data_IF_080362509954
#
_entry.id   IF_080362509954
#
_cell.length_a   1.000
_cell.length_b   1.000
_cell.length_c   1.000
_cell.angle_alpha   90.00
_cell.angle_beta   90.00
_cell.angle_gamma   90.00
#
_symmetry.space_group_name_H-M   'P 1'
#
loop_
_entity.id
_entity.type
_entity.pdbx_description
1 polymer ?
#
# COMPACT_ATOMS: atom_id res chain seq x y z
N UNK A 1 9.42 -27.33 28.59
CA UNK A 1 10.39 -26.14 29.15
C UNK A 1 10.66 -26.70 27.35
N UNK A 2 10.82 -25.93 26.01
CA UNK A 2 10.59 -24.48 26.20
C UNK A 2 9.69 -24.00 24.87
N UNK A 3 8.87 -22.70 24.87
CA UNK A 3 8.43 -22.48 23.01
C UNK A 3 9.08 -22.43 22.62
N UNK A 4 8.90 -23.16 21.18
CA UNK A 4 8.74 -22.72 19.65
C UNK A 4 8.14 -21.21 19.34
N UNK A 5 8.72 -20.31 19.22
CA UNK A 5 8.06 -18.83 19.36
C UNK A 5 7.15 -18.55 18.47
N UNK A 6 6.13 -18.47 18.16
CA UNK A 6 4.95 -18.39 16.66
C UNK A 6 5.06 -16.63 16.42
N UNK A 7 5.93 -16.16 16.69
CA UNK A 7 6.53 -14.84 16.25
C UNK A 7 7.68 -14.42 16.04
N UNK A 8 8.56 -15.42 15.53
CA UNK A 8 10.18 -15.52 14.98
C UNK A 8 10.16 -16.64 14.05
N UNK A 9 8.82 -16.02 12.64
CA UNK A 9 9.89 -16.33 11.45
C UNK A 9 10.28 -15.87 10.89
N UNK A 10 11.30 -15.08 10.80
CA UNK A 10 12.40 -14.30 9.43
C UNK A 10 11.51 -15.31 8.30
N UNK A 11 10.56 -15.27 7.68
CA UNK A 11 10.37 -16.24 6.95
C UNK A 11 11.08 -16.21 5.63
N UNK A 12 11.47 -17.17 5.00
CA UNK A 12 12.07 -16.93 3.96
C UNK A 12 11.55 -15.85 2.52
N UNK A 13 10.45 -15.41 2.81
CA UNK A 13 9.86 -14.46 2.17
C UNK A 13 10.89 -13.49 2.36
N UNK A 14 11.26 -12.94 2.77
CA UNK A 14 11.96 -11.75 3.03
C UNK A 14 13.58 -12.20 1.98
N UNK A 15 14.11 -12.91 2.31
CA UNK A 15 15.39 -13.19 1.11
C UNK A 15 15.20 -14.00 -0.39
N UNK A 16 13.47 -14.60 -0.24
CA UNK A 16 12.88 -14.67 -1.96
C UNK A 16 12.52 -13.27 -2.47
N UNK A 17 11.80 -12.50 -2.11
CA UNK A 17 11.68 -11.51 -2.68
C UNK A 17 12.78 -10.81 -3.08
N UNK A 18 13.32 -10.45 -2.37
CA UNK A 18 14.74 -9.71 -3.17
C UNK A 18 15.65 -10.59 -3.85
N UNK A 19 15.20 -11.16 -4.22
CA UNK A 19 16.43 -11.50 -5.46
C UNK A 19 15.20 -11.50 -6.97
N UNK A 20 14.14 -11.39 -6.75
CA UNK A 20 13.16 -10.88 -7.79
C UNK A 20 12.87 -9.35 -8.33
N UNK A 21 13.14 -8.66 -7.42
CA UNK A 21 12.76 -7.29 -7.46
C UNK A 21 13.98 -6.61 -7.64
N UNK A 22 15.44 -6.95 -7.83
CA UNK A 22 16.61 -6.56 -8.60
C UNK A 22 16.73 -5.99 -9.47
N UNK A 23 16.85 -5.03 -10.28
CA UNK A 23 16.52 -4.31 -11.81
C UNK A 23 16.09 -4.68 -12.65
N UNK A 24 15.39 -4.12 -12.99
CA UNK A 24 14.84 -3.73 -14.30
C UNK A 24 14.62 -2.14 -14.59
N UNK A 25 15.03 -1.11 -14.81
CA UNK A 25 14.61 -0.14 -15.52
C UNK A 25 14.12 0.01 -16.38
N UNK A 26 12.45 0.07 -16.37
CA UNK A 26 11.90 -0.21 -17.39
C UNK A 26 11.37 1.40 -17.99
N UNK A 27 12.31 1.82 -18.85
CA UNK A 27 12.40 3.14 -19.70
C UNK A 27 10.89 3.25 -20.41
N UNK A 28 10.28 4.29 -19.64
CA UNK A 28 9.33 5.30 -20.42
C UNK A 28 8.14 4.22 -20.78
N UNK A 29 7.27 3.64 -20.03
CA UNK A 29 6.21 2.84 -19.75
C UNK A 29 5.49 2.93 -18.29
N UNK A 30 4.40 3.82 -17.89
CA UNK A 30 4.43 4.19 -16.66
C UNK A 30 3.81 2.13 -16.55
N UNK A 31 3.99 1.85 -15.36
CA UNK A 31 3.33 0.16 -15.24
C UNK A 31 2.44 0.92 -14.16
N UNK A 32 1.26 0.19 -13.71
CA UNK A 32 0.39 0.19 -13.94
C UNK A 32 0.07 0.41 -12.07
N UNK A 33 0.78 1.72 -11.44
CA UNK A 33 0.35 1.59 -9.90
C UNK A 33 -0.59 0.78 -8.95
N UNK A 34 -0.30 -0.26 -8.72
CA UNK A 34 -1.49 -1.19 -7.39
C UNK A 34 -1.66 0.03 -6.17
N UNK A 35 -2.88 0.66 -5.56
CA UNK A 35 -3.03 0.71 -4.67
C UNK A 35 -3.42 0.25 -3.46
N UNK A 36 -2.46 -0.31 -1.97
CA UNK A 36 -2.40 -0.95 -1.40
C UNK A 36 -2.95 -0.35 -0.08
N UNK A 37 -3.85 -0.90 0.45
CA UNK A 37 -4.52 -0.47 1.73
C UNK A 37 -3.78 -1.52 3.10
N UNK A 38 -4.67 -0.70 4.19
CA UNK A 38 -3.51 -1.29 5.40
C UNK A 38 -4.17 -3.00 5.75
N UNK A 39 -5.38 -3.05 5.11
CA UNK A 39 -5.84 -4.83 5.40
C UNK A 39 -5.12 -5.72 4.64
N UNK A 40 -4.54 -5.53 3.39
CA UNK A 40 -3.35 -6.79 3.11
C UNK A 40 -2.61 -6.34 3.50
N UNK A 41 -1.64 -5.13 4.20
CA UNK A 41 -0.51 -5.43 4.76
C UNK A 41 -0.51 -5.92 6.19
N UNK A 42 -1.60 -5.36 6.60
CA UNK A 42 -1.87 -6.14 8.01
C UNK A 42 -1.92 -7.89 7.75
N UNK A 43 -2.42 -8.32 7.55
CA UNK A 43 -2.67 -9.70 6.56
C UNK A 43 -1.06 -10.09 6.23
N UNK A 44 -0.49 -9.44 5.52
CA UNK A 44 1.08 -10.09 5.29
C UNK A 44 1.90 -10.18 6.47
N UNK A 45 1.36 -9.54 7.61
CA UNK A 45 2.56 -9.55 8.38
C UNK A 45 2.05 -9.71 10.07
N UNK A 46 0.87 -9.99 9.94
CA UNK A 46 0.50 -11.04 10.82
C UNK A 46 0.09 -12.29 10.60
N UNK A 47 0.86 -13.25 10.71
CA UNK A 47 0.49 -14.66 10.81
C UNK A 47 -0.20 -15.52 10.98
N UNK A 48 -1.18 -14.82 12.36
CA UNK A 48 -2.45 -15.34 12.44
C UNK A 48 -3.48 -14.83 11.71
N UNK A 49 -3.76 -13.75 11.06
CA UNK A 49 -4.41 -13.31 10.14
C UNK A 49 -5.12 -14.36 9.25
N UNK A 50 -6.15 -14.40 9.03
CA UNK A 50 -7.06 -15.46 7.96
C UNK A 50 -7.00 -15.25 6.71
N UNK A 51 -6.31 -14.17 6.46
CA UNK A 51 -6.07 -13.63 4.85
C UNK A 51 -4.10 -13.98 4.67
N UNK A 52 -3.53 -14.10 6.03
CA UNK A 52 -2.29 -13.82 5.80
C UNK A 52 -1.87 -14.95 4.83
N UNK A 53 -2.00 -15.86 4.43
CA UNK A 53 -2.16 -17.04 3.37
C UNK A 53 -2.37 -16.56 1.92
N UNK A 54 -3.32 -15.44 2.12
CA UNK A 54 -3.55 -15.26 0.37
C UNK A 54 -2.88 -14.05 0.14
N UNK A 55 -2.62 -13.10 0.91
CA UNK A 55 -1.72 -11.57 0.94
C UNK A 55 -0.59 -12.14 1.03
N UNK A 56 0.39 -13.19 1.35
CA UNK A 56 1.44 -13.44 0.87
C UNK A 56 1.62 -14.05 -0.53
N UNK A 57 0.54 -14.79 -1.24
CA UNK A 57 0.95 -15.12 -2.30
C UNK A 57 0.33 -13.65 -3.39
N UNK A 58 -0.84 -13.03 -3.17
CA UNK A 58 -1.11 -11.91 -3.76
C UNK A 58 0.22 -11.49 -3.90
N UNK A 59 0.87 -10.90 -3.13
CA UNK A 59 2.34 -9.94 -3.00
C UNK A 59 3.47 -10.57 -3.91
N UNK A 60 3.67 -11.85 -4.08
CA UNK A 60 4.53 -12.61 -4.75
C UNK A 60 3.73 -12.82 -6.05
N UNK A 61 3.27 -12.49 -6.24
CA UNK A 61 2.64 -12.83 -7.66
C UNK A 61 2.68 -11.37 -8.67
N UNK A 62 2.21 -10.22 -7.66
CA UNK A 62 2.23 -9.18 -8.21
C UNK A 62 3.59 -8.88 -9.34
N UNK A 63 3.37 -8.12 -10.45
CA UNK A 63 4.06 -7.39 -11.54
C UNK A 63 4.03 -6.40 -11.55
N UNK A 64 3.08 -5.12 -10.40
CA UNK A 64 3.64 -3.79 -10.76
C UNK A 64 3.95 -3.44 -9.60
N UNK A 65 3.98 -1.81 -9.36
CA UNK A 65 4.41 -1.00 -8.04
C UNK A 65 3.29 -1.08 -7.30
N UNK A 66 3.81 -1.49 -6.19
CA UNK A 66 2.88 -0.96 -4.65
C UNK A 66 2.91 0.12 -4.24
N UNK A 67 1.48 1.37 -4.52
CA UNK A 67 1.47 2.52 -3.64
C UNK A 67 0.93 2.68 -2.30
N UNK A 68 1.29 3.31 -1.94
CA UNK A 68 0.52 3.72 -0.49
C UNK A 68 1.01 4.98 -0.05
N UNK A 69 -0.14 5.19 1.34
CA UNK A 69 0.02 6.76 2.12
C UNK A 69 0.59 6.31 3.39
N UNK A 70 1.14 7.66 3.78
CA UNK A 70 1.32 7.81 5.24
C UNK A 70 0.12 7.49 6.60
N UNK A 71 -0.76 8.01 5.94
CA UNK A 71 -2.02 7.51 6.96
C UNK A 71 -2.17 5.91 7.02
N UNK A 72 -1.84 4.97 5.91
CA UNK A 72 -2.19 3.72 5.84
C UNK A 72 -1.25 3.30 6.69
N UNK A 73 0.27 3.73 6.18
CA UNK A 73 1.54 3.29 7.07
C UNK A 73 1.23 3.59 8.41
N UNK A 74 0.73 4.49 9.25
CA UNK A 74 0.58 4.89 10.69
C UNK A 74 -0.04 3.76 11.37
N UNK A 75 -1.68 3.29 10.24
CA UNK A 75 -2.29 2.48 10.73
C UNK A 75 -1.75 1.34 10.87
N UNK A 76 -1.13 0.81 9.61
CA UNK A 76 -0.66 -0.95 9.94
C UNK A 76 0.32 -0.82 11.23
N UNK A 77 0.96 -0.12 11.01
CA UNK A 77 2.03 -0.36 12.49
C UNK A 77 1.33 -0.20 13.82
N UNK A 78 0.24 0.92 14.03
CA UNK A 78 -1.21 0.79 14.71
C UNK A 78 -1.69 -0.41 15.46
N UNK A 79 -2.05 -1.68 14.04
CA UNK A 79 -2.53 -2.31 14.15
C UNK A 79 -1.59 -3.94 14.43
N UNK A 80 -0.23 -3.46 13.91
CA UNK A 80 0.68 -4.41 14.57
C UNK A 80 1.58 -4.43 15.86
N UNK A 81 0.36 -3.87 16.53
CA UNK A 81 1.25 -2.96 17.97
C UNK A 81 1.08 -4.47 18.91
N UNK A 82 0.57 -5.69 18.69
CA UNK A 82 0.88 -6.62 18.95
C UNK A 82 2.35 -7.15 19.25
N UNK A 83 2.93 -7.16 18.28
CA UNK A 83 4.46 -7.52 17.72
C UNK A 83 5.36 -6.02 17.25
N UNK A 84 6.29 -6.02 18.11
CA UNK A 84 7.43 -4.79 17.65
C UNK A 84 8.11 -5.73 16.80
N UNK A 85 8.39 -7.14 16.48
CA UNK A 85 8.91 -7.65 15.89
C UNK A 85 8.46 -7.08 14.02
N UNK A 86 6.93 -7.73 14.23
CA UNK A 86 6.50 -7.32 12.91
C UNK A 86 5.97 -6.03 12.53
N UNK A 87 6.16 -4.81 13.86
CA UNK A 87 6.18 -3.86 13.11
C UNK A 87 7.72 -3.42 12.34
N UNK A 88 8.30 -3.59 13.20
CA UNK A 88 10.13 -3.62 12.52
C UNK A 88 10.02 -4.17 11.10
N UNK A 89 9.43 -5.44 10.99
CA UNK A 89 9.41 -6.15 9.78
C UNK A 89 8.64 -5.56 8.47
N UNK A 90 7.81 -5.28 8.90
CA UNK A 90 7.04 -4.47 8.10
C UNK A 90 7.42 -3.30 7.92
N UNK A 91 8.33 -2.02 8.99
CA UNK A 91 9.00 -0.57 8.35
C UNK A 91 10.09 -1.03 7.75
N UNK A 92 10.89 -1.90 7.41
CA UNK A 92 12.30 -2.17 6.85
C UNK A 92 11.64 -3.00 5.54
N UNK A 93 10.13 -3.67 5.32
CA UNK A 93 10.05 -4.38 3.79
C UNK A 93 9.44 -3.41 3.16
N UNK A 94 8.54 -2.62 3.72
CA UNK A 94 7.85 -1.35 3.30
C UNK A 94 8.69 -0.44 2.43
N UNK A 95 9.92 0.01 3.00
CA UNK A 95 11.33 0.73 2.50
C UNK A 95 11.66 0.31 1.58
N UNK A 96 11.83 -0.67 0.97
CA UNK A 96 12.21 -1.59 -0.30
C UNK A 96 10.82 -2.00 -1.48
N UNK A 97 9.70 -2.09 -0.44
CA UNK A 97 8.35 -2.93 -1.41
C UNK A 97 7.80 -1.42 -1.83
N UNK A 98 7.32 -0.40 -0.96
CA UNK A 98 6.66 0.66 -1.49
C UNK A 98 6.64 1.64 -2.18
N UNK A 99 5.87 1.91 -2.78
CA UNK A 99 6.42 3.91 -3.07
C UNK A 99 4.95 4.39 -1.75
N UNK A 100 5.79 4.78 -1.46
CA UNK A 100 5.08 6.12 -0.31
C UNK A 100 4.50 7.34 -0.38
N UNK A 101 3.20 7.67 -0.88
CA UNK A 101 2.64 8.77 -0.91
C UNK A 101 2.59 9.86 -0.01
N UNK A 102 3.56 11.27 -0.24
CA UNK A 102 3.51 11.95 0.58
C UNK A 102 2.52 13.19 0.50
N UNK A 103 1.97 13.00 -0.44
CA UNK A 103 0.18 14.38 -0.79
C UNK A 103 -0.73 14.26 0.63
N UNK A 104 -0.95 13.75 1.00
CA UNK A 104 -1.88 13.70 2.22
C UNK A 104 -2.11 15.11 2.97
N UNK A 105 -1.20 15.68 3.26
CA UNK A 105 -1.05 17.46 3.69
C UNK A 105 -1.90 18.19 2.79
N UNK A 106 -1.66 18.04 1.66
CA UNK A 106 -2.13 18.64 0.31
C UNK A 106 -3.53 18.18 -0.37
N UNK A 107 -3.73 17.07 0.18
CA UNK A 107 -5.12 16.43 -0.23
C UNK A 107 -6.09 16.45 0.62
N UNK A 108 -5.40 17.28 1.68
CA UNK A 108 -6.31 17.15 3.00
C UNK A 108 -7.96 18.06 3.35
N UNK A 109 -7.89 19.35 2.74
CA UNK A 109 -9.22 19.75 2.44
C UNK A 109 -10.21 18.85 1.35
N UNK A 110 -9.42 17.88 0.64
CA UNK A 110 -10.33 16.91 -0.21
C UNK A 110 -10.78 16.00 0.55
N UNK A 111 -10.21 15.01 1.53
CA UNK A 111 -10.15 13.89 2.37
C UNK A 111 -11.26 14.42 3.48
N UNK A 112 -11.22 15.55 3.98
CA UNK A 112 -12.36 16.05 4.56
C UNK A 112 -13.63 16.24 4.32
N UNK A 113 -13.51 16.17 3.17
CA UNK A 113 -15.08 16.58 2.22
C UNK A 113 -15.72 15.21 2.24
N UNK A 114 -14.98 14.46 2.29
CA UNK A 114 -15.24 12.70 1.97
C UNK A 114 -16.44 12.12 2.68
N UNK A 115 -16.69 12.53 4.00
CA UNK A 115 -17.37 12.12 5.18
C UNK A 115 -18.91 12.92 4.55
N UNK A 116 -18.83 14.25 4.66
CA UNK A 116 -19.69 14.74 4.14
C UNK A 116 -20.96 14.52 2.75
N UNK A 117 -19.53 13.77 1.80
CA UNK A 117 -20.39 13.16 0.42
C UNK A 117 -20.84 11.56 0.66
N UNK A 118 -20.42 10.51 1.67
CA UNK A 118 -20.05 9.35 1.81
C UNK A 118 -20.64 9.49 3.27
N UNK A 119 -21.46 9.94 3.99
CA UNK A 119 -21.83 9.75 5.51
C UNK A 119 -22.06 8.50 6.08
N UNK A 120 -22.63 7.53 5.30
CA UNK A 120 -22.76 6.58 5.85
C UNK A 120 -22.00 5.39 5.53
N UNK A 121 -20.65 5.35 5.11
CA UNK A 121 -19.55 4.78 5.07
C UNK A 121 -18.65 5.16 6.12
N UNK A 122 -18.42 4.01 7.57
CA UNK A 122 -17.66 4.15 8.44
C UNK A 122 -16.28 4.21 7.66
N UNK A 123 -15.74 4.83 7.06
CA UNK A 123 -14.07 5.02 6.64
C UNK A 123 -13.53 5.63 7.34
N UNK A 124 -12.44 5.16 7.81
CA UNK A 124 -11.35 5.58 8.93
C UNK A 124 -9.93 6.75 7.64
N UNK A 125 -9.34 6.99 8.48
CA UNK A 125 -8.66 8.46 7.80
C UNK A 125 -7.97 7.64 6.96
N UNK A 126 -7.31 6.56 7.26
CA UNK A 126 -6.36 5.83 5.80
C UNK A 126 -7.12 5.24 5.25
N UNK A 127 -8.31 4.95 5.29
CA UNK A 127 -8.98 4.68 3.76
C UNK A 127 -9.57 5.46 2.77
N UNK A 128 -9.91 6.45 3.91
CA UNK A 128 -10.51 8.00 2.99
C UNK A 128 -9.25 8.64 2.27
N UNK A 129 -8.19 8.52 3.16
CA UNK A 129 -6.88 8.89 2.39
C UNK A 129 -6.28 8.92 1.25
N UNK A 130 -6.55 6.93 1.09
CA UNK A 130 -6.36 6.02 0.03
C UNK A 130 -6.92 6.04 -1.17
N UNK A 131 -8.43 6.55 -0.61
CA UNK A 131 -9.39 6.42 -2.02
C UNK A 131 -8.78 7.52 -2.87
N UNK A 132 -8.85 9.04 -1.52
CA UNK A 132 -8.28 10.33 -2.53
C UNK A 132 -7.30 10.19 -3.36
N UNK A 133 -6.39 9.01 -2.78
CA UNK A 133 -5.03 9.20 -3.57
C UNK A 133 -5.43 8.59 -5.09
N UNK A 134 -6.07 7.19 -5.19
CA UNK A 134 -6.66 6.59 -6.16
C UNK A 134 -7.38 6.99 -6.89
N UNK A 135 -8.57 8.31 -6.47
CA UNK A 135 -9.44 9.34 -7.98
C UNK A 135 -8.30 9.94 -8.26
N UNK A 136 -7.44 10.75 -7.62
CA UNK A 136 -6.24 11.78 -8.06
C UNK A 136 -5.53 11.31 -8.92
N UNK A 137 -5.19 9.81 -9.00
CA UNK A 137 -4.39 9.24 -9.52
C UNK A 137 -4.48 8.82 -11.10
N UNK A 138 -6.00 8.60 -10.81
CA UNK A 138 -7.05 8.22 -12.00
C UNK A 138 -7.11 9.38 -13.21
N UNK A 139 -7.43 11.05 -12.20
CA UNK A 139 -7.91 11.81 -12.55
C UNK A 139 -6.58 12.49 -13.82
N UNK A 140 -5.25 12.11 -13.06
CA UNK A 140 -3.96 12.76 -13.66
C UNK A 140 -3.71 11.78 -15.08
N UNK A 141 -3.99 11.07 -15.09
CA UNK A 141 -3.96 10.22 -15.66
C UNK A 141 -5.68 10.30 -17.20
N UNK A 142 -6.08 10.73 -16.64
CA UNK A 142 -7.53 11.74 -17.46
C UNK A 142 -7.39 13.06 -18.06
N UNK A 143 -6.64 13.22 -17.35
CA UNK A 143 -6.31 14.87 -18.22
C UNK A 143 -4.75 14.99 -18.98
N UNK A 144 -4.85 13.97 -19.78
CA UNK A 144 -3.62 13.57 -20.56
C UNK A 144 -4.23 13.14 -21.99
N UNK A 145 -5.56 13.38 -22.31
CA UNK A 145 -6.50 13.56 -23.46
C UNK A 145 -6.89 14.98 -24.01
N UNK A 146 -5.74 15.62 -24.25
CA UNK A 146 -6.24 16.76 -25.55
C UNK A 146 -5.02 16.94 -26.17
N UNK A 147 -5.08 15.88 -27.40
CA UNK A 147 -4.74 16.86 -28.62
C UNK A 147 -5.47 17.38 -28.86
N UNK A 148 -5.16 19.08 -29.27
CA UNK A 148 -5.20 19.48 -30.41
C UNK A 148 -6.24 19.24 -31.49
N UNK A 149 -7.44 20.00 -31.86
CA UNK A 149 -8.48 19.76 -33.01
C UNK A 149 -7.89 21.50 -33.87
N UNK A 150 -6.88 21.71 -33.99
CA UNK A 150 -6.74 22.96 -34.78
C UNK A 150 -7.05 22.84 -36.18
N UNK A 151 -7.71 23.18 -36.56
CA UNK A 151 -8.65 23.94 -37.67
C UNK A 151 -10.40 24.38 -38.30
N UNK A 152 -9.93 25.73 -37.99
CA UNK A 152 -10.40 26.58 -39.50
C UNK A 152 -9.21 27.76 -38.94
#
# INVERSE_FOLDING_TARGET
MTWANRYSVATPVAKRIVAGATGKGYGNASMPNIVIDSGLLVALFDGSDSFHERAVAFVRDLRADMLTNLPVMTEVVYMLDFSHQAQRDFLHWAEQALIIDTKTVTDLPRIRALPDKYRDLPANFADASLWWRSVSAQRSRMWQASVSSNTK
#
